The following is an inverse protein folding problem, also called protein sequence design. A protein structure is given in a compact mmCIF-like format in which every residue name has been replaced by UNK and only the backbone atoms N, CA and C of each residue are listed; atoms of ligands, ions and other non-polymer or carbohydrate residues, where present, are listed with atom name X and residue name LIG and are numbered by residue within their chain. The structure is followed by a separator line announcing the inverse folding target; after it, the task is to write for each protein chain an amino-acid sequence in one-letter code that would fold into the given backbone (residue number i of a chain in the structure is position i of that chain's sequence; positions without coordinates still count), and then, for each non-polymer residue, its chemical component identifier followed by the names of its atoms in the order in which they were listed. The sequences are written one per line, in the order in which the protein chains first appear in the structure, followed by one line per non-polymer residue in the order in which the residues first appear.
data_IF_793418161934
#
_entry.id   IF_793418161934
#
_cell.length_a   1.000
_cell.length_b   1.000
_cell.length_c   1.000
_cell.angle_alpha   90.00
_cell.angle_beta   90.00
_cell.angle_gamma   90.00
#
_symmetry.space_group_name_H-M   'P 1'
#
loop_
_entity.id
_entity.type
_entity.pdbx_description
1 polymer ?
#
# COMPACT_ATOMS: atom_id res chain seq x y z
N UNK A 1 26.31 -39.09 2.98
CA UNK A 1 27.02 -37.92 3.47
C UNK A 1 26.31 -36.89 4.15
N UNK A 2 26.11 -37.04 5.25
CA UNK A 2 27.19 -36.80 6.66
C UNK A 2 27.50 -35.26 6.27
N UNK A 3 27.30 -34.35 7.25
CA UNK A 3 27.24 -33.93 8.31
C UNK A 3 26.75 -33.03 8.85
N UNK A 4 26.20 -32.81 10.24
CA UNK A 4 25.88 -31.39 11.03
C UNK A 4 27.19 -30.67 11.17
N UNK A 5 26.93 -29.40 12.16
CA UNK A 5 27.75 -29.25 12.90
C UNK A 5 26.40 -28.21 14.03
N UNK A 6 26.36 -28.32 15.35
CA UNK A 6 26.89 -28.27 16.49
C UNK A 6 26.58 -26.78 17.28
N UNK A 7 26.33 -26.92 18.11
CA UNK A 7 25.47 -25.71 18.68
C UNK A 7 26.64 -24.98 19.48
N UNK A 8 26.95 -23.68 20.03
CA UNK A 8 27.67 -23.08 20.72
C UNK A 8 27.26 -22.44 21.55
N UNK A 9 27.01 -22.99 23.15
CA UNK A 9 26.95 -22.71 24.21
C UNK A 9 28.51 -21.66 24.34
N UNK A 10 27.83 -20.38 24.96
CA UNK A 10 28.74 -19.61 25.83
C UNK A 10 28.91 -19.70 27.12
N UNK A 11 29.72 -19.97 27.35
CA UNK A 11 29.65 -20.01 29.04
C UNK A 11 29.91 -19.06 30.19
N UNK A 12 29.29 -18.95 31.12
CA UNK A 12 29.79 -17.63 32.08
C UNK A 12 31.38 -17.89 32.79
N UNK A 13 31.89 -16.99 32.69
CA UNK A 13 33.60 -16.98 33.72
C UNK A 13 33.05 -15.60 34.44
N UNK A 14 33.12 -16.14 35.79
CA UNK A 14 32.92 -14.86 36.68
C UNK A 14 33.91 -15.38 37.60
N UNK A 15 35.49 -14.41 37.44
CA UNK A 15 36.26 -14.47 38.66
C UNK A 15 36.51 -13.63 39.62
N UNK A 16 36.61 -14.52 41.18
CA UNK A 16 36.14 -13.85 42.66
C UNK A 16 37.58 -13.48 42.70
N UNK A 17 37.92 -12.05 43.54
CA UNK A 17 39.14 -11.53 44.14
C UNK A 17 38.63 -10.52 44.39
N UNK A 18 38.57 -10.10 45.81
CA UNK A 18 39.18 -9.99 46.86
C UNK A 18 40.61 -8.45 46.96
N UNK A 19 39.94 -8.54 48.30
CA UNK A 19 40.60 -7.27 48.99
C UNK A 19 41.06 -5.78 49.10
N UNK A 20 40.34 -5.16 49.42
CA UNK A 20 40.47 -4.52 50.75
C UNK A 20 41.27 -3.17 50.79
N UNK A 21 41.50 -2.30 51.09
CA UNK A 21 41.51 -0.48 51.55
C UNK A 21 40.43 -0.07 52.31
N UNK A 22 40.01 0.85 53.52
CA UNK A 22 40.48 1.46 54.54
C UNK A 22 40.67 2.90 53.67
N UNK A 23 40.26 4.15 54.71
CA UNK A 23 39.26 3.85 55.69
C UNK A 23 38.96 5.76 55.97
N UNK A 24 37.94 6.45 56.89
CA UNK A 24 38.34 7.38 57.14
C UNK A 24 37.72 8.73 56.29
N UNK A 25 37.05 9.13 56.36
CA UNK A 25 36.25 11.10 56.50
C UNK A 25 35.07 10.91 56.46
N UNK A 26 34.69 11.00 58.27
CA UNK A 26 34.13 12.45 58.56
C UNK A 26 32.96 13.47 57.91
N UNK A 27 31.78 13.25 58.22
CA UNK A 27 31.09 14.18 58.71
C UNK A 27 30.63 15.24 57.71
N UNK A 28 28.94 15.31 58.35
CA UNK A 28 28.10 16.75 57.99
C UNK A 28 27.26 15.82 56.95
N UNK A 29 26.16 15.06 56.78
CA UNK A 29 24.85 15.24 56.19
C UNK A 29 23.44 14.61 56.82
N UNK A 30 23.44 14.44 58.03
CA UNK A 30 22.39 14.30 58.92
C UNK A 30 20.97 15.71 59.25
N UNK A 31 20.38 15.63 57.78
CA UNK A 31 19.44 16.00 57.45
C UNK A 31 18.46 15.42 57.45
N UNK A 32 17.46 14.89 58.38
CA UNK A 32 16.44 14.48 58.30
C UNK A 32 15.74 13.91 56.75
N UNK A 33 16.71 13.53 55.91
CA UNK A 33 16.18 13.43 54.60
C UNK A 33 15.10 12.63 54.24
N UNK A 34 14.02 13.01 53.59
CA UNK A 34 12.82 12.26 53.47
C UNK A 34 12.93 10.89 52.83
N UNK A 35 13.77 10.30 53.09
CA UNK A 35 14.69 9.08 52.12
C UNK A 35 13.47 7.44 52.73
N UNK A 36 12.63 7.53 53.27
CA UNK A 36 11.60 7.02 53.49
C UNK A 36 10.79 7.16 52.11
N UNK A 37 10.60 9.08 51.68
CA UNK A 37 9.49 9.35 50.95
C UNK A 37 10.15 8.98 49.68
N UNK A 38 10.99 9.33 48.98
CA UNK A 38 11.69 8.99 48.08
C UNK A 38 11.66 7.26 47.71
N UNK A 39 12.00 6.65 48.34
CA UNK A 39 11.54 4.86 48.43
C UNK A 39 9.99 4.56 48.37
N UNK A 40 9.39 5.37 49.18
CA UNK A 40 7.48 4.64 48.73
C UNK A 40 7.72 5.68 47.29
N UNK A 41 7.48 6.73 46.80
CA UNK A 41 8.09 7.57 45.81
C UNK A 41 8.27 6.17 44.46
N UNK A 42 9.13 6.26 44.70
CA UNK A 42 9.86 5.58 43.20
C UNK A 42 8.63 3.88 43.34
N UNK A 43 8.81 3.27 44.53
CA UNK A 43 7.67 1.96 44.48
C UNK A 43 6.82 1.93 43.73
N UNK A 44 5.74 3.08 44.25
CA UNK A 44 4.46 3.62 43.32
C UNK A 44 5.03 3.93 42.05
N UNK A 45 6.19 4.54 41.68
CA UNK A 45 6.65 4.71 39.98
C UNK A 45 6.42 3.36 39.45
N UNK A 46 7.39 2.86 40.37
CA UNK A 46 7.58 1.13 39.45
C UNK A 46 6.35 0.40 39.61
N UNK A 47 5.66 0.32 39.95
CA UNK A 47 4.33 -0.12 39.92
C UNK A 47 3.03 -0.02 39.17
N UNK A 48 3.12 1.80 38.62
CA UNK A 48 2.67 2.55 37.64
C UNK A 48 3.06 2.35 36.38
N UNK A 49 4.63 2.40 35.97
CA UNK A 49 5.03 1.83 34.93
C UNK A 49 5.27 0.82 34.43
N UNK A 50 5.33 -0.56 35.45
CA UNK A 50 4.88 -2.12 35.15
C UNK A 50 3.40 -2.38 34.90
N UNK A 51 2.31 -1.76 35.45
CA UNK A 51 0.88 -1.38 34.83
C UNK A 51 1.16 -0.81 33.39
N UNK A 52 0.97 0.10 33.07
CA UNK A 52 1.80 0.70 31.89
C UNK A 52 1.71 -0.11 30.82
N UNK A 53 3.30 -0.82 31.43
CA UNK A 53 3.85 -1.76 30.42
C UNK A 53 3.15 -2.88 29.94
N UNK A 54 2.40 -3.66 30.90
CA UNK A 54 1.66 -4.86 30.89
C UNK A 54 0.12 -4.55 29.67
N UNK A 55 -0.28 -3.13 30.25
CA UNK A 55 -1.29 -2.67 29.45
C UNK A 55 -1.59 -2.63 27.77
N UNK A 56 -0.07 -2.04 27.68
CA UNK A 56 0.89 -2.00 26.24
C UNK A 56 0.63 -3.09 25.34
N UNK A 57 1.66 -3.55 26.44
CA UNK A 57 1.71 -5.37 26.12
C UNK A 57 0.35 -6.06 25.69
N UNK A 58 -0.75 -5.53 26.24
CA UNK A 58 -2.02 -6.39 26.22
C UNK A 58 -2.85 -6.05 24.78
N UNK A 59 -2.59 -4.63 24.64
CA UNK A 59 -2.74 -3.64 23.46
C UNK A 59 -2.37 -4.22 22.48
N UNK A 60 -1.27 -4.36 22.37
CA UNK A 60 -0.16 -4.72 21.26
C UNK A 60 -0.67 -6.33 20.65
N UNK A 61 -0.92 -7.45 22.10
CA UNK A 61 -1.31 -8.85 21.37
C UNK A 61 -2.83 -8.49 21.17
N UNK A 62 -3.45 -7.82 21.53
CA UNK A 62 -4.65 -7.82 20.55
C UNK A 62 -4.92 -7.27 19.19
N UNK A 63 -3.97 -6.47 18.46
CA UNK A 63 -3.42 -5.90 17.58
C UNK A 63 -3.38 -7.16 16.41
N UNK A 64 -2.00 -7.14 17.30
CA UNK A 64 -1.34 -8.60 16.53
C UNK A 64 -2.26 -9.66 16.29
N UNK A 65 -3.34 -10.33 17.13
CA UNK A 65 -4.22 -11.59 16.60
C UNK A 65 -4.80 -10.47 15.80
N UNK A 66 -5.53 -9.90 15.71
CA UNK A 66 -6.51 -8.77 14.97
C UNK A 66 -6.09 -8.80 13.62
N UNK A 67 -4.44 -8.56 13.27
CA UNK A 67 -3.98 -7.98 12.11
C UNK A 67 -3.72 -9.59 11.58
N UNK A 68 -3.54 -11.18 12.55
CA UNK A 68 -3.19 -12.05 12.06
C UNK A 68 -4.35 -13.15 11.25
N UNK A 69 -5.59 -12.74 12.42
CA UNK A 69 -6.88 -13.06 11.95
C UNK A 69 -7.29 -12.38 10.20
N UNK A 70 -6.95 -11.54 9.95
CA UNK A 70 -7.00 -10.84 9.05
C UNK A 70 -5.95 -10.91 8.37
N UNK A 71 -4.63 -11.06 8.28
CA UNK A 71 -3.45 -12.01 7.42
C UNK A 71 -4.00 -13.05 6.67
N UNK A 72 -4.76 -14.10 7.99
CA UNK A 72 -5.44 -15.68 7.56
C UNK A 72 -6.24 -15.56 6.81
N UNK A 73 -7.25 -14.54 7.03
CA UNK A 73 -8.15 -14.33 6.03
C UNK A 73 -7.82 -14.27 4.65
N UNK A 74 -6.94 -13.17 4.34
CA UNK A 74 -6.69 -12.71 3.09
C UNK A 74 -5.74 -13.37 2.44
N UNK A 75 -4.87 -14.46 3.18
CA UNK A 75 -3.90 -15.12 2.40
C UNK A 75 -4.47 -16.48 2.88
N UNK A 76 -5.57 -16.92 2.89
CA UNK A 76 -6.59 -18.40 3.11
C UNK A 76 -5.39 -18.98 4.17
N UNK A 77 -5.04 -19.26 5.04
CA UNK A 77 -4.25 -20.09 5.97
C UNK A 77 -5.28 -20.13 7.47
N UNK A 78 -6.68 -20.22 6.86
CA UNK A 78 -7.24 -20.78 8.37
C UNK A 78 -8.28 -22.09 7.45
N UNK A 79 -7.32 -23.18 6.77
CA UNK A 79 -8.40 -24.43 6.04
C UNK A 79 -7.42 -24.32 5.03
N UNK A 80 -7.14 -25.29 4.80
CA UNK A 80 -6.59 -26.11 3.54
C UNK A 80 -7.79 -25.30 2.24
N UNK A 81 -7.87 -25.11 1.68
CA UNK A 81 -8.69 -24.42 0.20
C UNK A 81 -8.93 -25.91 -0.23
N UNK A 82 -10.69 -25.74 -0.35
CA UNK A 82 -11.42 -27.74 -0.04
C UNK A 82 -10.50 -27.81 -1.45
N UNK A 83 -10.32 -28.89 -1.74
CA UNK A 83 -9.64 -29.61 -2.41
C UNK A 83 -10.60 -29.42 -3.87
N UNK A 84 -9.62 -28.60 -4.81
CA UNK A 84 -9.95 -28.21 -6.03
C UNK A 84 -10.53 -26.61 -6.00
N UNK A 85 -10.69 -26.00 -4.90
CA UNK A 85 -10.81 -24.36 -4.59
C UNK A 85 -9.54 -23.76 -4.98
N UNK A 86 -9.61 -23.19 -6.62
CA UNK A 86 -8.69 -21.60 -6.96
C UNK A 86 -9.05 -20.90 -6.93
N UNK A 87 -8.86 -19.86 -5.64
CA UNK A 87 -8.89 -18.79 -5.61
C UNK A 87 -8.72 -17.77 -6.52
N UNK A 88 -9.30 -16.74 -7.02
CA UNK A 88 -9.20 -15.89 -7.99
C UNK A 88 -8.23 -14.71 -7.61
N UNK A 89 -7.29 -14.87 -8.78
CA UNK A 89 -5.58 -13.91 -8.95
C UNK A 89 -6.01 -13.38 -9.59
N UNK A 90 -5.35 -11.68 -9.63
CA UNK A 90 -5.03 -11.10 -10.41
C UNK A 90 -4.10 -11.11 -11.74
N UNK A 91 -4.78 -11.34 -12.70
CA UNK A 91 -3.48 -11.85 -14.25
C UNK A 91 -3.62 -10.93 -14.98
N UNK A 92 -4.24 -10.03 -15.31
CA UNK A 92 -4.75 -8.81 -16.48
C UNK A 92 -5.11 -7.29 -16.17
N UNK A 93 -5.21 -6.84 -16.76
CA UNK A 93 -6.15 -5.62 -16.69
C UNK A 93 -6.94 -5.27 -18.10
N UNK A 94 -7.92 -4.69 -18.13
CA UNK A 94 -8.24 -4.87 -19.85
C UNK A 94 -9.01 -2.75 -19.29
N UNK A 95 -9.27 -2.35 -20.86
CA UNK A 95 -9.87 -1.58 -20.70
C UNK A 95 -10.98 -2.27 -22.24
N UNK A 96 -12.44 -1.40 -21.53
CA UNK A 96 -13.80 -1.82 -22.56
C UNK A 96 -14.13 -0.19 -23.49
N UNK A 97 -14.73 -0.89 -24.40
CA UNK A 97 -15.55 -0.07 -25.44
C UNK A 97 -16.35 1.21 -24.83
N UNK A 98 -16.36 1.18 -24.19
CA UNK A 98 -17.37 1.92 -23.75
C UNK A 98 -16.02 3.62 -23.32
N UNK A 99 -14.99 3.23 -22.97
CA UNK A 99 -14.45 4.30 -22.84
C UNK A 99 -14.04 5.61 -24.26
N UNK A 100 -14.19 6.81 -24.02
CA UNK A 100 -14.92 7.77 -24.69
C UNK A 100 -14.09 9.04 -24.44
N UNK A 101 -13.36 9.61 -25.38
CA UNK A 101 -12.69 11.30 -25.60
C UNK A 101 -14.46 12.01 -24.81
N UNK A 102 -14.23 13.11 -24.32
CA UNK A 102 -15.23 13.45 -23.44
C UNK A 102 -14.83 15.47 -23.71
N UNK A 103 -15.84 16.14 -24.20
CA UNK A 103 -15.70 17.35 -24.15
C UNK A 103 -16.52 17.85 -23.22
N UNK A 104 -16.12 17.80 -21.96
CA UNK A 104 -16.75 18.56 -20.72
C UNK A 104 -17.37 20.29 -20.54
N UNK A 105 -17.17 20.83 -21.63
CA UNK A 105 -17.19 22.65 -21.84
C UNK A 105 -18.07 22.89 -22.82
N UNK A 106 -18.41 21.87 -24.04
CA UNK A 106 -19.21 22.20 -24.74
C UNK A 106 -18.91 22.76 -26.11
N UNK A 107 -17.39 23.03 -26.26
CA UNK A 107 -16.93 23.91 -27.27
C UNK A 107 -16.56 22.74 -28.93
N UNK A 108 -16.91 21.39 -28.49
CA UNK A 108 -16.38 20.63 -29.07
C UNK A 108 -15.34 20.09 -29.42
N UNK A 109 -14.31 20.09 -28.65
CA UNK A 109 -13.27 19.74 -28.74
C UNK A 109 -13.14 19.08 -27.41
N UNK A 110 -12.36 17.54 -27.23
CA UNK A 110 -12.86 16.76 -26.20
C UNK A 110 -11.17 17.21 -25.11
N UNK A 111 -11.54 17.49 -23.76
CA UNK A 111 -10.86 17.73 -23.03
C UNK A 111 -10.47 16.44 -21.91
N UNK A 112 -10.88 15.51 -22.26
CA UNK A 112 -10.20 14.36 -21.34
C UNK A 112 -10.74 12.91 -21.80
N UNK A 113 -9.77 12.04 -21.75
CA UNK A 113 -10.14 10.41 -21.92
C UNK A 113 -10.47 9.84 -20.51
N UNK A 114 -12.32 9.62 -21.04
CA UNK A 114 -13.02 8.49 -20.02
C UNK A 114 -12.42 7.03 -20.50
N UNK A 115 -11.97 6.20 -19.27
CA UNK A 115 -11.48 5.33 -19.13
C UNK A 115 -12.15 4.45 -18.19
N UNK A 116 -12.69 3.12 -18.84
CA UNK A 116 -13.29 1.69 -18.45
C UNK A 116 -12.47 0.91 -18.03
N UNK A 117 -11.71 0.66 -16.43
CA UNK A 117 -10.47 -0.24 -16.13
C UNK A 117 -11.43 -1.54 -15.86
N UNK A 118 -10.95 -2.86 -15.68
CA UNK A 118 -11.26 -3.93 -15.65
C UNK A 118 -10.41 -4.53 -15.27
N UNK A 119 -9.78 -5.02 -14.11
CA UNK A 119 -8.68 -5.78 -13.46
C UNK A 119 -9.78 -7.18 -13.20
N UNK A 120 -8.53 -7.88 -14.30
CA UNK A 120 -9.08 -9.72 -14.30
C UNK A 120 -8.42 -10.65 -13.95
N UNK A 121 -9.06 -11.51 -13.43
CA UNK A 121 -8.82 -13.17 -12.74
C UNK A 121 -8.81 -13.76 -13.46
N UNK A 122 -7.97 -15.06 -12.96
CA UNK A 122 -7.75 -16.24 -14.19
C UNK A 122 -8.39 -16.81 -14.98
N UNK A 123 -10.43 -15.95 -15.14
CA UNK A 123 -11.04 -16.76 -15.47
C UNK A 123 -11.80 -15.52 -16.36
N UNK A 124 -10.97 -14.52 -16.52
CA UNK A 124 -11.47 -13.32 -17.34
C UNK A 124 -12.54 -12.37 -16.69
N UNK A 125 -13.23 -13.31 -15.33
CA UNK A 125 -13.57 -12.51 -14.46
C UNK A 125 -13.28 -10.98 -14.08
N UNK A 126 -13.64 -10.26 -14.16
CA UNK A 126 -13.65 -8.88 -13.07
C UNK A 126 -13.24 -9.40 -11.61
N UNK A 127 -12.26 -8.48 -11.34
CA UNK A 127 -11.38 -8.68 -9.71
C UNK A 127 -11.49 -7.89 -9.51
N UNK A 128 -12.40 -7.24 -8.31
CA UNK A 128 -11.91 -5.56 -7.42
C UNK A 128 -10.61 -5.90 -6.84
N UNK A 129 -9.59 -4.81 -6.82
CA UNK A 129 -8.72 -5.12 -6.21
C UNK A 129 -7.63 -3.75 -6.13
N UNK A 130 -7.18 -3.50 -5.29
CA UNK A 130 -6.35 -2.18 -4.61
C UNK A 130 -4.64 -2.11 -4.70
N UNK A 131 -4.16 -1.35 -5.40
CA UNK A 131 -3.43 -0.83 -5.50
C UNK A 131 -2.90 0.67 -6.49
N UNK A 132 -1.68 0.77 -7.46
CA UNK A 132 -1.57 2.34 -7.62
C UNK A 132 -1.78 2.22 -9.20
N UNK A 133 -3.02 2.92 -9.48
CA UNK A 133 -3.38 2.76 -11.26
C UNK A 133 -2.65 4.15 -11.61
N UNK A 134 -1.67 4.08 -12.75
CA UNK A 134 -1.41 5.22 -14.13
C UNK A 134 -1.84 5.01 -15.41
N UNK A 135 -2.74 6.02 -15.59
CA UNK A 135 -3.33 6.42 -16.97
C UNK A 135 -2.43 7.05 -17.52
N UNK A 136 -2.25 7.18 -19.24
CA UNK A 136 -1.22 7.75 -19.67
C UNK A 136 -2.41 7.61 -21.42
N UNK A 137 -2.66 9.20 -21.66
CA UNK A 137 -3.04 9.75 -23.03
C UNK A 137 -1.83 9.75 -24.18
N UNK A 138 -1.02 9.32 -25.07
CA UNK A 138 -0.11 9.47 -25.50
C UNK A 138 -1.19 9.44 -27.61
N UNK A 139 0.10 10.81 -28.22
CA UNK A 139 0.13 10.69 -29.45
C UNK A 139 1.34 9.95 -30.14
N UNK A 140 0.72 8.64 -31.07
CA UNK A 140 1.91 7.89 -31.95
C UNK A 140 2.16 8.24 -32.96
N UNK A 141 1.05 9.42 -33.26
CA UNK A 141 1.31 9.76 -35.00
C UNK A 141 2.72 10.47 -34.92
N UNK A 142 3.45 10.56 -34.03
CA UNK A 142 4.89 11.83 -34.34
C UNK A 142 5.70 10.01 -34.07
N UNK A 143 6.77 10.32 -34.50
CA UNK A 143 8.26 9.53 -34.44
C UNK A 143 8.66 9.41 -32.59
N UNK A 144 8.29 10.29 -31.96
CA UNK A 144 8.59 9.99 -30.38
C UNK A 144 7.23 10.57 -30.30
N UNK A 145 6.94 9.62 -29.31
CA UNK A 145 5.28 9.24 -28.59
C UNK A 145 5.42 10.79 -27.75
N UNK A 146 4.57 11.17 -27.88
CA UNK A 146 4.29 12.71 -27.07
C UNK A 146 3.12 12.25 -26.22
N UNK A 147 2.94 12.83 -24.42
CA UNK A 147 2.02 12.61 -23.56
C UNK A 147 1.05 13.57 -23.69
N UNK A 148 -0.19 13.25 -23.73
CA UNK A 148 -0.92 14.57 -24.00
C UNK A 148 -1.75 14.34 -22.99
N UNK A 149 -1.57 13.32 -22.00
CA UNK A 149 -2.42 13.61 -20.55
C UNK A 149 -2.18 12.44 -19.51
N UNK A 150 -1.99 12.52 -18.47
CA UNK A 150 -1.84 11.96 -17.45
C UNK A 150 -2.35 12.36 -16.36
N UNK A 151 -2.93 10.99 -15.29
CA UNK A 151 -3.65 10.89 -14.25
C UNK A 151 -2.84 9.34 -13.34
N UNK A 152 -2.30 9.60 -12.06
CA UNK A 152 -2.13 8.53 -11.05
C UNK A 152 -2.94 8.68 -9.74
N UNK A 153 -3.58 7.44 -9.92
CA UNK A 153 -4.04 7.08 -8.47
C UNK A 153 -3.48 6.25 -7.40
N UNK A 154 -3.41 7.07 -6.26
CA UNK A 154 -2.69 6.17 -5.15
C UNK A 154 -3.97 4.89 -4.79
N UNK A 155 -3.65 3.93 -3.94
CA UNK A 155 -4.66 2.88 -3.56
C UNK A 155 -5.78 3.16 -2.98
N UNK A 156 -6.23 4.73 -2.60
CA UNK A 156 -6.86 4.94 -1.52
C UNK A 156 -8.11 5.56 -3.10
N UNK A 157 -7.68 6.45 -3.94
CA UNK A 157 -8.12 7.33 -4.68
C UNK A 157 -8.44 6.03 -6.33
N UNK A 158 -7.67 5.42 -5.93
CA UNK A 158 -8.12 4.14 -7.21
C UNK A 158 -9.07 3.15 -6.36
N UNK A 159 -9.63 2.74 -5.44
CA UNK A 159 -10.92 2.12 -4.89
C UNK A 159 -11.59 3.00 -5.09
N UNK A 160 -11.55 4.70 -4.46
CA UNK A 160 -12.56 5.53 -4.93
C UNK A 160 -13.18 5.75 -6.48
N UNK A 161 -12.14 5.01 -7.28
CA UNK A 161 -12.80 5.16 -8.68
C UNK A 161 -13.58 4.01 -9.00
N UNK A 162 -13.55 2.81 -8.05
CA UNK A 162 -14.85 2.02 -8.42
C UNK A 162 -16.45 2.45 -8.26
N UNK A 163 -16.68 1.93 -9.74
CA UNK A 163 -18.48 1.80 -10.09
C UNK A 163 -19.20 0.38 -10.49
N UNK A 164 -20.21 0.46 -9.79
CA UNK A 164 -21.30 -0.51 -10.24
C UNK A 164 -22.25 -0.19 -10.54
N UNK A 165 -23.09 -0.22 -11.54
CA UNK A 165 -23.95 0.25 -12.08
C UNK A 165 -24.47 -1.22 -13.55
N UNK A 166 -25.38 -0.50 -14.28
CA UNK A 166 -25.88 -1.78 -15.07
C UNK A 166 -25.15 -2.18 -16.21
N UNK A 167 -23.61 -1.71 -16.53
CA UNK A 167 -22.72 -1.90 -17.58
C UNK A 167 -21.87 -3.16 -16.37
N UNK A 168 -22.08 -3.41 -15.22
CA UNK A 168 -21.41 -4.66 -14.50
C UNK A 168 -20.45 -3.30 -13.82
N UNK A 169 -19.30 -4.17 -12.75
CA UNK A 169 -18.53 -3.57 -12.00
C UNK A 169 -17.17 -2.79 -13.20
N UNK A 170 -16.34 -1.54 -12.82
CA UNK A 170 -15.49 -0.89 -13.39
C UNK A 170 -14.92 -0.23 -12.41
N UNK A 171 -13.59 0.28 -13.09
CA UNK A 171 -12.93 1.57 -12.26
C UNK A 171 -13.30 2.55 -13.37
N UNK A 172 -13.37 3.93 -12.67
CA UNK A 172 -13.52 5.28 -13.37
C UNK A 172 -12.91 5.53 -13.74
N UNK A 173 -11.55 5.81 -14.48
CA UNK A 173 -10.28 6.53 -14.40
C UNK A 173 -10.85 7.87 -15.41
N UNK A 174 -10.49 9.20 -15.26
CA UNK A 174 -10.18 10.12 -16.28
C UNK A 174 -8.97 11.20 -16.71
N UNK A 175 -8.14 11.04 -17.54
CA UNK A 175 -7.07 11.47 -18.06
C UNK A 175 -7.06 13.19 -19.23
N UNK A 176 -7.26 13.22 -17.96
CA UNK A 176 -7.31 15.56 -18.66
C UNK A 176 -6.17 15.35 -19.91
N UNK A 177 -6.64 15.84 -21.11
CA UNK A 177 -6.32 15.79 -22.31
C UNK A 177 -4.93 17.97 -21.89
N UNK A 178 -4.26 17.82 -21.09
CA UNK A 178 -3.29 19.30 -20.61
C UNK A 178 -2.73 19.53 -21.61
N UNK A 179 -2.09 18.73 -22.46
CA UNK A 179 -1.29 19.35 -23.38
C UNK A 179 -1.79 19.88 -24.91
N UNK A 180 -3.18 19.37 -24.81
CA UNK A 180 -3.86 20.35 -25.97
C UNK A 180 -4.85 20.79 -25.69
N UNK A 181 -4.83 21.81 -24.46
CA UNK A 181 -5.53 23.11 -24.64
C UNK A 181 -5.08 24.01 -24.62
N UNK A 182 -6.21 24.50 -25.49
CA UNK A 182 -5.76 26.05 -26.35
C UNK A 182 -5.34 25.56 -27.64
N UNK A 183 -5.38 24.31 -28.06
CA UNK A 183 -4.79 23.94 -29.46
C UNK A 183 -6.25 23.89 -30.29
N UNK A 184 -6.01 24.64 -31.44
CA UNK A 184 -7.19 24.34 -32.25
C UNK A 184 -7.43 23.16 -33.00
N UNK A 185 -8.82 22.79 -33.11
CA UNK A 185 -8.98 21.40 -33.66
C UNK A 185 -8.47 21.02 -34.87
N UNK A 186 -7.66 21.78 -35.96
CA UNK A 186 -6.64 21.32 -37.29
C UNK A 186 -5.38 21.02 -36.45
N UNK A 187 -4.74 21.20 -35.44
CA UNK A 187 -3.67 20.95 -34.99
C UNK A 187 -4.06 19.98 -33.65
N UNK A 188 -4.84 18.89 -33.25
CA UNK A 188 -5.05 18.41 -32.77
C UNK A 188 -5.27 16.71 -33.21
N UNK A 189 -4.44 15.80 -32.53
CA UNK A 189 -4.58 14.38 -33.13
C UNK A 189 -5.89 13.95 -33.42
N UNK A 190 -6.04 13.20 -34.48
CA UNK A 190 -7.68 12.24 -34.25
C UNK A 190 -7.34 11.07 -33.69
N UNK A 191 -6.19 11.00 -33.46
CA UNK A 191 -6.55 9.16 -32.83
C UNK A 191 -5.15 9.14 -31.85
N UNK A 192 -5.52 8.71 -30.61
CA UNK A 192 -4.44 8.75 -29.38
C UNK A 192 -5.01 7.40 -29.06
N UNK A 193 -3.42 7.23 -28.45
CA UNK A 193 -3.58 5.73 -27.37
C UNK A 193 -3.40 5.97 -26.22
N UNK A 194 -4.21 5.47 -24.73
CA UNK A 194 -4.53 5.38 -23.40
C UNK A 194 -3.37 4.16 -23.07
N UNK A 195 -2.72 4.16 -22.34
CA UNK A 195 -2.18 3.16 -21.55
C UNK A 195 -2.43 3.40 -20.34
N UNK A 196 -2.97 1.91 -19.66
CA UNK A 196 -3.07 2.24 -18.36
C UNK A 196 -2.34 1.06 -17.76
N UNK A 197 -1.79 1.48 -16.37
CA UNK A 197 -0.33 0.53 -15.71
C UNK A 197 -1.34 0.05 -14.31
N UNK A 198 -1.67 -1.00 -13.80
CA UNK A 198 -2.28 -0.91 -12.75
C UNK A 198 -1.21 -2.18 -11.56
N UNK A 199 -0.25 -1.28 -10.61
CA UNK A 199 0.91 -2.11 -9.61
C UNK A 199 -0.38 -2.65 -8.65
N UNK A 200 -1.04 -3.95 -8.03
CA UNK A 200 -1.54 -4.50 -7.33
C UNK A 200 -0.68 -4.09 -5.82
N UNK A 201 -1.67 -4.31 -5.08
CA UNK A 201 -1.21 -3.79 -3.37
C UNK A 201 -0.21 -4.80 -2.97
N UNK A 202 -0.81 -6.06 -3.31
CA UNK A 202 -0.15 -7.24 -2.49
C UNK A 202 0.49 -7.74 -3.96
N UNK A 203 1.67 -7.08 -4.26
CA UNK A 203 3.15 -7.44 -4.57
C UNK A 203 2.44 -7.92 -6.30
N UNK A 204 3.88 -8.29 -6.74
CA UNK A 204 3.89 -8.56 -8.48
C UNK A 204 4.17 -7.34 -9.26
N UNK A 205 4.49 -8.31 -10.43
CA UNK A 205 4.30 -7.05 -11.51
C UNK A 205 3.44 -6.25 -11.93
N UNK A 206 3.74 -5.11 -12.53
CA UNK A 206 2.57 -4.04 -12.39
C UNK A 206 2.14 -4.59 -14.27
N UNK A 207 0.38 -4.58 -14.57
CA UNK A 207 -0.59 -5.36 -15.53
C UNK A 207 -0.39 -4.19 -16.27
N UNK A 208 -0.96 -3.90 -17.58
CA UNK A 208 -0.80 -3.07 -18.63
C UNK A 208 -1.60 -3.04 -19.74
N UNK A 209 -2.59 -2.56 -19.98
CA UNK A 209 -3.05 -1.78 -21.30
C UNK A 209 -3.81 -1.43 -21.86
N UNK A 210 -3.52 -0.79 -23.27
CA UNK A 210 -3.47 -0.40 -24.19
C UNK A 210 -4.82 -0.10 -25.32
N UNK A 211 -5.29 0.99 -25.68
CA UNK A 211 -6.44 1.27 -25.90
C UNK A 211 -6.17 2.38 -27.07
N UNK A 212 -6.38 2.11 -28.18
CA UNK A 212 -6.92 3.62 -29.35
C UNK A 212 -8.28 4.66 -28.96
N UNK A 213 -8.08 5.54 -28.80
CA UNK A 213 -9.64 6.31 -28.72
C UNK A 213 -9.19 7.38 -30.29
N UNK A 214 -10.53 7.79 -30.92
CA UNK A 214 -10.74 9.15 -31.83
C UNK A 214 -11.16 10.20 -30.78
N UNK A 215 -10.24 11.63 -31.20
CA UNK A 215 -10.76 12.91 -30.87
C UNK A 215 -11.60 13.58 -31.45
N UNK A 216 -12.42 14.43 -31.16
CA UNK A 216 -13.00 15.00 -31.76
C UNK A 216 -13.69 14.64 -33.41
N UNK A 217 -14.80 13.86 -32.94
CA UNK A 217 -15.58 13.82 -34.00
C UNK A 217 -16.26 14.34 -34.59
N UNK A 218 -16.50 14.85 -35.83
CA UNK A 218 -17.11 15.54 -36.41
C UNK A 218 -18.78 15.12 -36.49
#
# INVERSE_FOLDING_TARGET
MRTEPAGRRSSLRVPAALAVGSATLFAWGCGPGNFANTNDRLRRENLELQQSVDELSRRLEREVQAQEVLLARASGAAGSLPEGARPPVLVGVTMDRYGAAVDENGDGLDDLVRLYVYPRDQQDRMLPSAGTLTARVLDLSTPEPTVLGRTELDPAAFDAAYRDGFTGPYYRVEVPLTALAGRPAGQRPREVTAIVSLAPAVGGPALTAQRVFELDRE
#
